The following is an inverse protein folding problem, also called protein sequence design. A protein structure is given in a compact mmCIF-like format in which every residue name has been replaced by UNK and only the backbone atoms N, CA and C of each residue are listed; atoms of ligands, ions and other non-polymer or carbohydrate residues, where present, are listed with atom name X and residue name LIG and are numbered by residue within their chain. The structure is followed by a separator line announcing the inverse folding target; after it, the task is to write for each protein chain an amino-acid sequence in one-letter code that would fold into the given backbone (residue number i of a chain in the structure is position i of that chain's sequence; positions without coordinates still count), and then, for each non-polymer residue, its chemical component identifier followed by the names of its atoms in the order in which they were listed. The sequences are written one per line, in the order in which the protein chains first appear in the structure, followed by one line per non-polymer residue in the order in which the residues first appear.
data_IF_387940418826
#
_entry.id   IF_387940418826
#
_cell.length_a   1.000
_cell.length_b   1.000
_cell.length_c   1.000
_cell.angle_alpha   90.00
_cell.angle_beta   90.00
_cell.angle_gamma   90.00
#
_symmetry.space_group_name_H-M   'P 1'
#
loop_
_entity.id
_entity.type
_entity.pdbx_description
1 polymer ?
#
# COMPACT_ATOMS: atom_id res chain seq x y z
N UNK A 1 -0.02 -29.92 16.12
CA UNK A 1 -1.06 -29.24 15.59
C UNK A 1 -0.83 -27.69 15.57
N UNK A 2 0.21 -26.78 15.11
CA UNK A 2 0.19 -25.22 15.33
C UNK A 2 1.35 -24.99 14.00
N UNK A 3 0.64 -25.70 12.71
CA UNK A 3 1.54 -25.13 11.81
C UNK A 3 0.52 -24.35 10.59
N UNK A 4 -0.65 -24.07 11.31
CA UNK A 4 -2.04 -23.05 10.57
C UNK A 4 -1.53 -21.58 10.39
N UNK A 5 -1.10 -20.66 11.96
CA UNK A 5 -1.18 -19.52 12.36
C UNK A 5 0.39 -18.75 11.88
N UNK A 6 1.35 -19.25 11.42
CA UNK A 6 2.68 -19.42 10.69
C UNK A 6 2.28 -18.69 9.42
N UNK A 7 1.34 -19.12 8.42
CA UNK A 7 1.13 -19.16 6.96
C UNK A 7 0.93 -17.74 6.85
N UNK A 8 -0.61 -17.90 7.44
CA UNK A 8 -1.49 -16.68 7.84
C UNK A 8 -0.53 -14.85 7.94
N UNK A 9 0.43 -15.43 8.78
CA UNK A 9 1.03 -14.03 9.23
C UNK A 9 2.05 -13.60 8.04
N UNK A 10 2.51 -14.50 7.60
CA UNK A 10 3.58 -14.50 6.17
C UNK A 10 3.02 -14.37 4.89
N UNK A 11 1.49 -14.56 5.01
CA UNK A 11 1.26 -14.49 3.73
C UNK A 11 0.40 -12.86 4.05
N UNK A 12 0.20 -12.36 4.94
CA UNK A 12 -0.27 -11.18 4.84
C UNK A 12 1.22 -10.16 4.95
N UNK A 13 2.29 -10.75 5.46
CA UNK A 13 3.12 -9.65 5.24
C UNK A 13 3.67 -9.31 3.84
N UNK A 14 3.87 -10.49 2.85
CA UNK A 14 3.74 -10.42 1.42
C UNK A 14 3.18 -9.50 0.84
N UNK A 15 2.39 -9.40 1.21
CA UNK A 15 0.71 -8.82 0.46
C UNK A 15 1.27 -7.43 1.10
N UNK A 16 1.34 -7.02 2.78
CA UNK A 16 2.09 -5.74 2.69
C UNK A 16 3.01 -5.26 2.05
N UNK A 17 4.16 -5.98 1.77
CA UNK A 17 4.95 -5.58 0.75
C UNK A 17 4.58 -5.15 -0.52
N UNK A 18 3.83 -5.69 -1.45
CA UNK A 18 3.18 -6.04 -2.49
C UNK A 18 2.79 -4.52 -2.75
N UNK A 19 2.09 -4.44 -1.72
CA UNK A 19 1.19 -3.05 -1.63
C UNK A 19 1.66 -1.85 -1.51
N UNK A 20 2.91 -1.96 -0.87
CA UNK A 20 3.94 -0.79 -0.51
C UNK A 20 4.57 -0.51 -1.69
N UNK A 21 5.13 -1.52 -2.31
CA UNK A 21 5.56 -1.59 -3.65
C UNK A 21 4.69 -0.36 -4.77
N UNK A 22 3.54 -1.30 -5.03
CA UNK A 22 2.11 -0.68 -6.12
C UNK A 22 2.33 0.78 -5.57
N UNK A 23 2.42 1.18 -4.31
CA UNK A 23 1.97 2.72 -3.01
C UNK A 23 3.13 3.37 -4.13
N UNK A 24 4.38 2.94 -4.00
CA UNK A 24 5.39 3.81 -4.50
C UNK A 24 5.62 4.08 -6.01
N UNK A 25 5.50 3.25 -6.49
CA UNK A 25 5.35 3.00 -7.95
C UNK A 25 4.09 4.17 -8.69
N UNK A 26 3.28 4.11 -7.85
CA UNK A 26 2.01 5.48 -7.57
C UNK A 26 2.69 6.92 -7.29
N UNK A 27 3.33 6.82 -6.50
CA UNK A 27 4.24 8.05 -6.02
C UNK A 27 5.01 8.68 -7.19
N UNK A 28 6.23 8.05 -7.69
CA UNK A 28 6.67 8.25 -8.81
C UNK A 28 6.18 8.35 -10.12
N UNK A 29 4.88 7.66 -10.66
CA UNK A 29 4.09 8.22 -11.56
C UNK A 29 3.72 9.28 -11.46
N UNK A 30 3.03 9.61 -10.48
CA UNK A 30 2.42 11.08 -10.08
C UNK A 30 3.28 12.43 -10.06
N UNK A 31 4.69 11.59 -9.48
CA UNK A 31 5.91 13.03 -9.64
C UNK A 31 6.22 13.71 -10.91
N UNK A 32 6.16 12.13 -11.45
CA UNK A 32 6.94 12.32 -12.97
C UNK A 32 5.53 12.82 -13.79
N UNK A 33 4.29 12.88 -13.42
CA UNK A 33 2.79 13.09 -13.92
C UNK A 33 2.85 15.09 -13.87
N UNK A 34 3.92 15.65 -12.42
CA UNK A 34 3.74 16.49 -12.50
C UNK A 34 4.87 17.63 -12.78
N UNK A 35 5.84 16.65 -12.72
CA UNK A 35 6.57 17.13 -13.63
C UNK A 35 7.09 17.59 -14.94
N UNK A 36 5.99 16.89 -15.61
CA UNK A 36 5.92 17.38 -16.81
C UNK A 36 5.25 18.00 -17.14
N UNK A 37 4.02 18.53 -16.20
CA UNK A 37 3.30 19.32 -16.18
C UNK A 37 1.64 19.57 -17.18
N UNK A 38 1.62 19.19 -17.70
CA UNK A 38 1.00 18.68 -19.23
C UNK A 38 0.09 17.86 -18.74
N UNK A 39 0.33 16.78 -17.24
CA UNK A 39 -0.80 16.10 -16.78
C UNK A 39 -2.15 16.48 -16.38
N UNK A 40 -3.38 15.08 -16.98
CA UNK A 40 -4.88 16.32 -16.94
C UNK A 40 -4.74 15.95 -14.93
N UNK A 41 -5.76 17.25 -14.51
CA UNK A 41 -5.50 17.33 -12.83
C UNK A 41 -6.35 15.92 -12.41
N UNK A 42 -7.40 15.92 -13.28
CA UNK A 42 -8.67 14.77 -13.04
C UNK A 42 -7.70 13.27 -12.87
N UNK A 43 -6.60 13.10 -13.88
CA UNK A 43 -6.09 11.96 -14.23
C UNK A 43 -5.24 12.24 -12.60
N UNK A 44 -4.44 12.90 -12.31
CA UNK A 44 -3.47 13.45 -11.01
C UNK A 44 -4.85 12.97 -9.81
N UNK A 45 -6.09 13.54 -9.60
CA UNK A 45 -6.55 13.26 -8.91
C UNK A 45 -7.22 11.82 -8.38
N UNK A 46 -7.19 11.25 -9.39
CA UNK A 46 -7.58 9.23 -9.58
C UNK A 46 -6.42 8.78 -9.03
N UNK A 47 -5.21 8.95 -9.85
CA UNK A 47 -4.08 8.36 -8.80
C UNK A 47 -3.76 8.23 -7.90
N UNK A 48 -3.69 9.94 -7.35
CA UNK A 48 -4.24 10.14 -5.70
C UNK A 48 -5.22 9.42 -4.77
N UNK A 49 -6.37 9.54 -5.96
CA UNK A 49 -7.32 8.53 -5.02
C UNK A 49 -6.90 7.15 -4.83
N UNK A 50 -6.55 6.20 -5.38
CA UNK A 50 -5.46 5.02 -5.79
C UNK A 50 -5.28 5.02 -4.53
N UNK A 51 -3.88 5.97 -4.40
CA UNK A 51 -2.52 5.90 -3.53
C UNK A 51 -3.39 5.94 -1.93
N UNK A 52 -4.14 6.61 -2.05
CA UNK A 52 -4.95 6.71 -0.76
C UNK A 52 -5.59 5.54 0.04
N UNK A 53 -5.99 4.56 -1.01
CA UNK A 53 -6.67 3.45 -0.85
C UNK A 53 -5.74 2.41 -0.75
N UNK A 54 -4.57 2.25 -1.50
CA UNK A 54 -3.86 1.69 -0.97
C UNK A 54 -2.93 1.46 0.63
N UNK A 55 -3.22 2.79 0.82
CA UNK A 55 -2.03 3.37 1.97
C UNK A 55 -3.40 2.25 3.28
N UNK A 56 -4.54 3.03 2.89
CA UNK A 56 -5.19 2.74 4.12
C UNK A 56 -5.51 1.05 4.37
N UNK A 57 -5.70 0.62 2.81
CA UNK A 57 -4.90 -0.93 3.07
C UNK A 57 -3.95 -1.42 4.08
N UNK A 58 -2.91 -1.02 3.45
CA UNK A 58 -1.78 -1.68 3.96
C UNK A 58 -1.35 -1.16 5.56
N UNK A 59 -2.69 -0.08 6.08
CA UNK A 59 -2.74 -0.07 7.18
C UNK A 59 -3.43 -0.80 7.69
N UNK A 60 -4.68 -1.26 7.21
CA UNK A 60 -5.39 -2.18 8.04
C UNK A 60 -4.52 -3.81 7.73
N UNK A 61 -3.62 -3.96 6.67
CA UNK A 61 -2.91 -5.27 7.03
C UNK A 61 -1.64 -5.09 7.95
N UNK A 62 -1.15 -3.68 7.98
CA UNK A 62 -0.65 -3.81 9.26
C UNK A 62 -0.91 -4.03 10.56
N UNK A 63 -2.48 -3.21 11.21
CA UNK A 63 -2.57 -3.49 11.87
C UNK A 63 -3.33 -4.82 12.46
N UNK A 64 -3.49 -5.83 11.68
CA UNK A 64 -3.74 -7.15 11.76
C UNK A 64 -2.39 -7.96 11.99
N UNK A 65 -1.44 -7.37 11.33
CA UNK A 65 0.21 -7.89 11.92
C UNK A 65 0.58 -7.22 13.22
N UNK A 66 0.22 -6.18 13.60
CA UNK A 66 0.64 -5.62 14.86
C UNK A 66 -0.19 -5.91 16.18
N UNK A 67 -0.62 -6.59 16.75
CA UNK A 67 -1.71 -6.58 17.49
C UNK A 67 -0.33 -7.08 18.73
N UNK A 68 0.73 -7.03 18.36
CA UNK A 68 1.96 -8.14 20.04
C UNK A 68 2.83 -6.17 19.71
N UNK A 69 3.01 -5.63 19.31
CA UNK A 69 3.89 -4.54 19.54
C UNK A 69 3.47 -3.07 20.24
N UNK A 70 1.89 -2.95 20.44
CA UNK A 70 1.03 -2.02 21.42
C UNK A 70 0.60 -2.93 22.57
N UNK A 71 1.18 -3.72 23.58
CA UNK A 71 0.86 -4.35 24.40
C UNK A 71 1.42 -3.96 25.78
#
# INVERSE_FOLDING_TARGET
MNDTSEIDTGATRAEVERLRLEHHDLETAIDALLAIGVADQLQIQRLKKRKLLLRDRIAYLEDQLTPDIIA
#
